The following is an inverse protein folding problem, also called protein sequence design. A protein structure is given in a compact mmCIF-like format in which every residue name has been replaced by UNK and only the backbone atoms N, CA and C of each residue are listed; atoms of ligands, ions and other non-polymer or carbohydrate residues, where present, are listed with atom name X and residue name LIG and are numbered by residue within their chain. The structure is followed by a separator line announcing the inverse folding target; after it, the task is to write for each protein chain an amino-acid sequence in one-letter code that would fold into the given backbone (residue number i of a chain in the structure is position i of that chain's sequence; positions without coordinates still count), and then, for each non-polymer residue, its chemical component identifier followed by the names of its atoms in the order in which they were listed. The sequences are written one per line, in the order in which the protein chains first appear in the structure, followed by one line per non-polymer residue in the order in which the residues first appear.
data_IF_525381258687
#
_entry.id   IF_525381258687
#
_cell.length_a   1.000
_cell.length_b   1.000
_cell.length_c   1.000
_cell.angle_alpha   90.00
_cell.angle_beta   90.00
_cell.angle_gamma   90.00
#
_symmetry.space_group_name_H-M   'P 1'
#
loop_
_entity.id
_entity.type
_entity.pdbx_description
1 polymer ?
#
# COMPACT_ATOMS: atom_id res chain seq x y z
N UNK A 1 16.29 -14.69 19.71
CA UNK A 1 15.91 -14.57 18.38
C UNK A 1 15.32 -13.39 17.92
N UNK A 2 16.30 -12.66 17.28
CA UNK A 2 15.79 -11.42 16.80
C UNK A 2 14.88 -11.96 15.85
N UNK A 3 13.62 -10.91 15.57
CA UNK A 3 12.44 -10.76 15.11
C UNK A 3 13.20 -10.71 13.65
N UNK A 4 13.29 -11.41 12.63
CA UNK A 4 13.86 -11.08 11.15
C UNK A 4 12.55 -10.64 10.47
N UNK A 5 12.25 -9.23 10.59
CA UNK A 5 11.58 -8.60 10.06
C UNK A 5 11.56 -8.26 8.38
N UNK A 6 10.75 -9.24 7.63
CA UNK A 6 10.02 -8.87 6.58
C UNK A 6 9.64 -7.77 6.06
N UNK A 7 10.98 -7.50 5.03
CA UNK A 7 10.56 -5.96 4.33
C UNK A 7 9.64 -6.25 3.65
N UNK A 8 8.90 -5.57 3.24
CA UNK A 8 7.69 -5.44 2.53
C UNK A 8 8.45 -4.76 1.14
N UNK A 9 8.50 -5.75 0.11
CA UNK A 9 8.74 -5.00 -0.77
C UNK A 9 8.03 -4.94 -2.51
N UNK A 10 8.13 -3.46 -2.50
CA UNK A 10 7.36 -2.73 -4.00
C UNK A 10 8.28 -3.35 -4.95
N UNK A 11 8.10 -3.88 -5.78
CA UNK A 11 8.78 -3.77 -7.20
C UNK A 11 8.71 -2.55 -7.97
N UNK A 12 9.39 -2.03 -8.58
CA UNK A 12 9.31 -1.33 -9.93
C UNK A 12 8.74 -2.01 -11.08
N UNK A 13 7.64 -1.03 -11.60
CA UNK A 13 6.80 -1.06 -13.04
C UNK A 13 7.30 -1.72 -13.61
N UNK A 14 6.89 -2.84 -14.00
CA UNK A 14 7.82 -3.79 -15.71
C UNK A 14 7.00 -2.98 -17.15
N UNK A 15 5.85 -2.22 -16.97
CA UNK A 15 5.04 -1.62 -18.12
C UNK A 15 5.35 -0.27 -17.65
N UNK A 16 5.49 0.71 -19.08
CA UNK A 16 5.78 2.10 -19.22
C UNK A 16 4.03 2.64 -18.74
N UNK A 17 4.25 4.10 -18.66
CA UNK A 17 3.30 4.47 -17.86
C UNK A 17 2.05 4.78 -18.88
N UNK A 18 1.99 4.17 -20.48
CA UNK A 18 0.64 3.95 -21.46
C UNK A 18 0.45 3.02 -21.89
N UNK A 19 1.35 1.92 -21.22
CA UNK A 19 0.73 0.44 -21.31
C UNK A 19 -0.38 -0.05 -20.09
N UNK A 20 -1.77 -0.59 -20.76
CA UNK A 20 -2.56 -0.97 -20.06
C UNK A 20 -2.77 -2.04 -18.81
N UNK A 21 -0.96 -3.21 -19.21
CA UNK A 21 -1.39 -3.84 -18.50
C UNK A 21 -0.66 -3.19 -17.06
N UNK A 22 0.02 -2.16 -17.16
CA UNK A 22 0.86 -1.46 -16.09
C UNK A 22 -0.42 -0.88 -15.16
N UNK A 23 -1.68 -0.88 -15.04
CA UNK A 23 -2.82 -1.02 -14.67
C UNK A 23 -2.67 -2.30 -13.48
N UNK A 24 -2.81 -3.47 -13.98
CA UNK A 24 -2.89 -4.73 -13.39
C UNK A 24 -2.07 -4.89 -12.72
N UNK A 25 -0.75 -4.64 -13.36
CA UNK A 25 0.55 -5.02 -12.38
C UNK A 25 0.36 -4.27 -10.93
N UNK A 26 0.05 -2.47 -11.19
CA UNK A 26 0.38 -1.85 -10.20
C UNK A 26 -0.85 -2.11 -9.07
N UNK A 27 -2.03 -2.93 -9.51
CA UNK A 27 -2.75 -3.56 -8.62
C UNK A 27 -2.62 -5.03 -7.66
N UNK A 28 -1.65 -5.95 -8.70
CA UNK A 28 -1.24 -7.05 -7.94
C UNK A 28 -0.19 -6.46 -6.88
N UNK A 29 0.95 -6.11 -6.95
CA UNK A 29 2.01 -5.63 -6.31
C UNK A 29 1.45 -5.21 -5.42
N UNK A 30 0.93 -4.02 -5.59
CA UNK A 30 0.46 -3.23 -4.26
C UNK A 30 -0.90 -3.85 -3.39
N UNK A 31 -1.32 -4.48 -4.18
CA UNK A 31 -2.56 -5.91 -3.50
C UNK A 31 -1.72 -6.88 -2.15
N UNK A 32 -0.83 -7.38 -3.02
CA UNK A 32 0.76 -8.28 -2.47
C UNK A 32 1.21 -7.18 -0.92
N UNK A 33 2.01 -6.40 -1.20
CA UNK A 33 2.38 -5.41 -0.73
C UNK A 33 1.28 -5.56 1.10
N UNK A 34 0.01 -4.90 0.73
CA UNK A 34 -0.61 -4.35 1.70
C UNK A 34 -1.33 -5.78 2.67
N UNK A 35 -1.22 -6.94 1.87
CA UNK A 35 -1.36 -8.20 2.78
C UNK A 35 -0.25 -8.49 3.50
N UNK A 36 0.69 -8.15 3.10
CA UNK A 36 2.05 -8.27 4.00
C UNK A 36 1.92 -7.46 4.86
N UNK A 37 1.81 -6.42 4.56
CA UNK A 37 1.42 -5.00 5.99
C UNK A 37 1.28 -5.35 7.18
N UNK A 38 -0.74 -6.01 6.55
CA UNK A 38 -1.95 -6.37 7.90
C UNK A 38 -1.33 -7.62 8.50
N UNK A 39 -0.68 -8.20 7.65
CA UNK A 39 -0.57 -9.62 8.26
C UNK A 39 0.56 -9.35 9.52
N UNK A 40 1.93 -8.46 9.38
CA UNK A 40 2.44 -8.25 9.88
C UNK A 40 2.05 -7.24 11.24
N UNK A 41 0.91 -6.14 11.28
CA UNK A 41 0.66 -5.65 12.00
C UNK A 41 -0.11 -6.82 13.27
N UNK A 42 -0.53 -7.45 12.58
CA UNK A 42 -1.75 -8.65 13.44
C UNK A 42 -0.70 -9.62 13.87
N UNK A 43 0.19 -9.91 13.32
CA UNK A 43 1.62 -10.64 14.60
C UNK A 43 1.83 -9.78 14.87
N UNK A 44 1.86 -8.44 15.42
CA UNK A 44 2.02 -7.84 16.30
C UNK A 44 1.33 -7.37 17.86
N UNK A 45 0.05 -7.88 17.23
CA UNK A 45 -0.94 -7.96 18.39
C UNK A 45 -2.11 -7.35 18.20
N UNK A 46 -2.05 -6.81 16.92
CA UNK A 46 -3.11 -5.18 16.27
C UNK A 46 -4.54 -6.44 15.94
N UNK A 47 -5.55 -5.86 15.85
CA UNK A 47 -7.03 -6.64 15.32
C UNK A 47 -6.86 -5.90 13.78
N UNK A 48 -6.89 -7.50 12.88
CA UNK A 48 -7.31 -6.76 11.31
C UNK A 48 -7.89 -5.80 11.18
N UNK A 49 -9.25 -6.07 11.85
CA UNK A 49 -10.07 -4.42 11.68
C UNK A 49 -9.58 -3.10 11.70
N UNK A 50 -9.32 -2.95 13.13
CA UNK A 50 -8.69 -1.81 13.28
C UNK A 50 -7.59 -1.44 12.11
N UNK A 51 -6.49 -2.32 11.64
CA UNK A 51 -5.67 -1.74 10.99
C UNK A 51 -6.24 -1.90 9.32
N UNK A 52 -6.97 -2.48 9.21
CA UNK A 52 -7.33 -1.99 7.66
C UNK A 52 -8.54 -1.03 7.95
N UNK A 53 -9.38 -0.39 9.15
CA UNK A 53 -9.87 0.84 9.22
C UNK A 53 -9.20 1.58 9.30
N UNK A 54 -8.05 1.44 9.90
CA UNK A 54 -7.07 2.67 10.19
C UNK A 54 -5.92 3.33 8.60
N UNK A 55 -6.30 2.14 7.89
CA UNK A 55 -5.20 1.92 5.89
C UNK A 55 -5.95 2.95 5.47
N UNK A 56 -7.46 2.60 5.98
CA UNK A 56 -8.58 3.44 4.83
C UNK A 56 -8.28 4.58 5.17
N UNK A 57 -8.42 4.99 6.32
CA UNK A 57 -8.51 6.33 6.51
C UNK A 57 -7.40 7.34 6.34
N UNK A 58 -5.90 6.62 6.23
CA UNK A 58 -4.54 7.54 5.82
C UNK A 58 -4.33 7.40 3.94
N UNK A 59 -5.54 6.59 3.57
CA UNK A 59 -5.32 6.49 2.15
C UNK A 59 -6.25 7.68 1.49
N UNK A 60 -7.29 7.95 2.21
CA UNK A 60 -7.87 8.81 2.25
C UNK A 60 -7.81 10.39 2.25
N UNK A 61 -7.24 10.70 3.24
CA UNK A 61 -6.43 11.48 3.90
C UNK A 61 -4.80 11.77 2.62
N UNK A 62 -4.68 11.06 2.12
CA UNK A 62 -3.39 11.11 1.12
C UNK A 62 -4.16 11.15 -0.23
N UNK A 63 -5.15 11.10 -0.50
CA UNK A 63 -5.69 11.72 -1.92
C UNK A 63 -6.36 12.86 -1.71
N UNK A 64 -6.63 13.37 -0.45
CA UNK A 64 -7.04 14.68 -0.69
C UNK A 64 -6.25 15.54 -0.26
N UNK A 65 -5.06 15.24 0.06
CA UNK A 65 -3.56 15.70 0.30
C UNK A 65 -2.93 16.09 -1.43
N UNK A 66 -3.13 15.24 -2.26
CA UNK A 66 -2.47 14.96 -3.69
C UNK A 66 -3.56 16.04 -4.23
N UNK A 67 -5.19 15.94 -4.18
CA UNK A 67 -5.65 16.57 -5.11
C UNK A 67 -5.87 18.09 -4.94
N UNK A 68 -5.34 18.77 -3.52
CA UNK A 68 -4.77 20.07 -2.91
C UNK A 68 -3.55 20.47 -3.76
N UNK A 69 -2.62 19.33 -4.00
CA UNK A 69 -1.06 19.70 -4.81
C UNK A 69 -1.76 19.64 -6.16
N UNK A 70 -2.29 19.13 -6.42
CA UNK A 70 -2.73 19.21 -8.19
C UNK A 70 -3.39 20.28 -8.45
N UNK A 71 -4.71 20.95 -7.41
CA UNK A 71 -5.26 22.16 -7.95
C UNK A 71 -4.17 23.22 -7.63
N UNK A 72 -3.08 23.02 -7.32
CA UNK A 72 -2.04 24.59 -6.95
C UNK A 72 -0.93 24.48 -7.69
N UNK A 73 -0.65 23.36 -8.81
CA UNK A 73 0.24 23.37 -9.85
C UNK A 73 -0.56 24.28 -11.49
#
# INVERSE_FOLDING_TARGET
MEPTNPTIQISNPRYPANDPYRVVEREEVLAQAFRAFVQRAVAAGWKESEVALTLADIADDYVMALARRVKAN
#
